data_IF_416126812115
#
_entry.id   IF_416126812115
#
_cell.length_a   1.000
_cell.length_b   1.000
_cell.length_c   1.000
_cell.angle_alpha   90.00
_cell.angle_beta   90.00
_cell.angle_gamma   90.00
#
_symmetry.space_group_name_H-M   'P 1'
#
loop_
_entity.id
_entity.type
_entity.pdbx_description
1 polymer ?
#
# COMPACT_ATOMS: atom_id res chain seq x y z
N UNK A 1 23.42 57.93 -33.37
CA UNK A 1 24.07 57.07 -31.90
C UNK A 1 23.07 57.04 -30.89
N UNK A 2 22.09 56.05 -30.11
CA UNK A 2 21.77 55.29 -30.13
C UNK A 2 20.99 54.26 -30.10
N UNK A 3 20.76 53.60 -30.57
CA UNK A 3 19.87 52.15 -30.41
C UNK A 3 19.70 51.40 -29.65
N UNK A 4 18.82 50.77 -28.92
CA UNK A 4 19.57 49.50 -28.41
C UNK A 4 19.91 48.92 -26.75
N UNK A 5 18.65 49.53 -25.65
CA UNK A 5 18.75 49.20 -24.41
C UNK A 5 17.45 48.64 -24.09
N UNK A 6 16.68 47.73 -24.96
CA UNK A 6 15.82 46.88 -24.68
C UNK A 6 16.03 45.21 -24.73
N UNK A 7 15.33 44.59 -24.11
CA UNK A 7 16.01 43.13 -23.93
C UNK A 7 17.12 42.62 -23.15
N UNK A 8 16.84 42.75 -21.75
CA UNK A 8 17.79 41.77 -20.47
C UNK A 8 17.36 41.51 -19.01
N UNK A 9 15.83 41.40 -19.09
CA UNK A 9 15.17 41.14 -18.17
C UNK A 9 14.45 39.35 -18.49
N UNK A 10 15.09 38.73 -18.62
CA UNK A 10 14.58 37.07 -18.99
C UNK A 10 14.83 36.42 -17.78
N UNK A 11 13.40 36.40 -17.38
CA UNK A 11 12.56 35.10 -16.32
C UNK A 11 13.77 33.90 -15.98
N UNK A 12 14.52 34.21 -14.76
CA UNK A 12 14.78 33.13 -13.93
C UNK A 12 13.90 32.88 -12.67
N UNK A 13 12.24 32.18 -12.96
CA UNK A 13 11.44 31.56 -12.27
C UNK A 13 12.10 30.00 -12.44
N UNK A 14 12.43 29.59 -12.09
CA UNK A 14 13.11 28.22 -11.82
C UNK A 14 12.06 27.80 -10.84
N UNK A 15 10.58 27.56 -11.67
CA UNK A 15 9.55 26.43 -10.95
C UNK A 15 10.38 24.85 -10.52
N UNK A 16 10.60 24.79 -9.24
CA UNK A 16 10.90 23.73 -8.59
C UNK A 16 9.46 22.90 -8.90
N UNK A 17 9.41 22.49 -10.07
CA UNK A 17 8.20 21.09 -9.47
C UNK A 17 8.69 20.13 -9.10
N UNK A 18 8.80 20.52 -7.77
CA UNK A 18 8.47 18.83 -7.11
C UNK A 18 7.92 17.85 -7.76
N UNK A 19 8.08 16.88 -7.99
CA UNK A 19 7.90 15.74 -8.55
C UNK A 19 7.17 15.56 -7.47
N UNK A 20 5.95 14.96 -7.44
CA UNK A 20 5.01 14.58 -6.28
C UNK A 20 4.90 12.98 -5.99
N UNK A 21 5.27 12.46 -4.89
CA UNK A 21 5.70 10.92 -4.96
C UNK A 21 4.31 10.12 -4.81
N UNK A 22 3.68 9.77 -5.91
CA UNK A 22 3.11 8.36 -6.06
C UNK A 22 3.31 7.60 -4.68
N UNK A 23 2.35 7.29 -3.70
CA UNK A 23 2.69 6.69 -2.39
C UNK A 23 1.58 5.69 -2.53
N UNK A 24 0.91 5.30 -3.62
CA UNK A 24 -0.21 4.58 -3.88
C UNK A 24 0.13 3.16 -3.83
N UNK A 25 1.26 2.58 -4.47
CA UNK A 25 1.85 1.14 -4.45
C UNK A 25 2.04 0.69 -3.14
N UNK A 26 2.64 1.50 -2.21
CA UNK A 26 2.80 1.03 -0.87
C UNK A 26 1.06 0.48 -0.12
N UNK A 27 0.23 1.03 -0.23
CA UNK A 27 -1.00 0.88 0.05
C UNK A 27 -1.54 -0.45 0.66
N UNK A 28 -2.12 -0.97 1.59
CA UNK A 28 -2.99 -2.06 2.03
C UNK A 28 -2.45 -2.59 3.10
N UNK A 29 -2.61 -3.89 3.88
CA UNK A 29 -2.39 -4.39 4.89
C UNK A 29 -1.03 -5.29 4.96
N UNK A 30 -0.48 -5.33 5.93
CA UNK A 30 1.13 -6.01 6.62
C UNK A 30 0.35 -6.71 7.05
N UNK A 31 0.88 -8.25 6.95
CA UNK A 31 0.64 -9.40 8.79
C UNK A 31 2.16 -9.45 8.93
N UNK A 32 2.66 -9.58 10.04
CA UNK A 32 4.23 -9.75 10.27
C UNK A 32 4.60 -9.96 12.02
N UNK A 33 5.30 -9.93 12.30
CA UNK A 33 5.81 -10.19 13.99
C UNK A 33 6.18 -8.62 14.61
N UNK A 34 5.64 -8.09 15.67
CA UNK A 34 6.55 -7.19 16.67
C UNK A 34 7.42 -7.87 17.79
N UNK A 35 8.11 -7.63 17.64
CA UNK A 35 8.86 -7.49 19.18
C UNK A 35 8.69 -6.21 20.01
N UNK A 36 8.95 -6.33 20.99
CA UNK A 36 8.35 -5.29 22.16
C UNK A 36 9.76 -5.31 23.11
N UNK A 37 10.57 -4.52 23.45
CA UNK A 37 12.04 -4.29 24.16
C UNK A 37 11.42 -4.92 25.67
N UNK A 38 9.73 -4.53 26.08
CA UNK A 38 9.59 -5.14 27.56
C UNK A 38 8.81 -6.55 27.19
N UNK A 39 8.73 -7.44 26.09
CA UNK A 39 8.61 -8.67 26.16
C UNK A 39 9.23 -9.30 24.97
N UNK A 40 9.31 -10.63 25.74
CA UNK A 40 10.62 -11.54 25.02
C UNK A 40 10.40 -12.09 23.55
N UNK A 41 9.15 -12.02 23.98
CA UNK A 41 8.33 -12.94 22.72
C UNK A 41 7.07 -11.88 21.86
N UNK A 42 8.01 -12.23 20.26
CA UNK A 42 7.58 -11.47 19.48
C UNK A 42 5.84 -11.75 19.18
N UNK A 43 5.36 -11.17 18.74
CA UNK A 43 3.36 -11.13 18.90
C UNK A 43 3.17 -11.05 17.22
N UNK A 44 2.09 -11.77 16.38
CA UNK A 44 1.29 -11.32 15.39
C UNK A 44 0.99 -10.07 15.44
N UNK A 45 0.77 -9.71 14.31
CA UNK A 45 0.41 -8.16 14.16
C UNK A 45 0.17 -7.48 12.91
N UNK A 46 -0.83 -6.77 12.60
CA UNK A 46 -1.61 -6.44 11.58
C UNK A 46 -0.91 -4.74 11.42
N UNK A 47 -0.11 -4.16 10.18
CA UNK A 47 -0.48 -2.58 9.86
C UNK A 47 -0.90 -2.19 8.64
N UNK A 48 -1.88 -1.18 8.56
CA UNK A 48 -2.10 -0.99 7.54
C UNK A 48 -1.87 0.40 6.65
N UNK A 49 -1.59 0.23 5.87
CA UNK A 49 -0.90 1.68 4.95
C UNK A 49 -1.76 2.18 3.99
N UNK A 50 -2.22 3.25 4.28
CA UNK A 50 -3.59 4.70 3.60
C UNK A 50 -3.00 5.42 3.30
N UNK A 51 -3.61 6.56 2.53
CA UNK A 51 -3.25 7.84 1.94
C UNK A 51 -3.20 8.52 3.58
N UNK A 52 -1.82 9.55 3.20
CA UNK A 52 -2.03 10.20 4.60
C UNK A 52 -3.03 11.47 4.14
N UNK A 53 -3.65 12.72 5.48
CA UNK A 53 -3.95 13.57 5.66
C UNK A 53 -2.86 14.91 4.47
N UNK A 54 -1.97 14.51 4.40
CA UNK A 54 -1.34 15.59 2.83
C UNK A 54 -0.29 15.12 2.04
N UNK A 55 -0.23 15.66 1.21
CA UNK A 55 0.58 14.80 -0.33
C UNK A 55 1.66 14.27 0.31
N UNK A 56 2.07 13.55 -0.49
CA UNK A 56 3.46 12.72 -0.18
C UNK A 56 3.50 12.06 1.01
N UNK A 57 2.35 11.72 1.79
CA UNK A 57 2.48 11.73 3.22
C UNK A 57 1.52 10.16 3.31
N UNK A 58 1.75 8.95 4.58
CA UNK A 58 1.06 7.87 4.84
C UNK A 58 0.35 8.09 5.95
N UNK A 59 -0.85 7.50 6.21
CA UNK A 59 -1.33 6.68 7.67
C UNK A 59 -0.95 5.31 7.95
N UNK A 60 0.19 5.16 8.84
CA UNK A 60 0.17 3.82 9.73
C UNK A 60 -0.75 3.73 10.44
N UNK A 61 -1.05 2.57 10.59
CA UNK A 61 -2.31 1.99 11.77
C UNK A 61 -1.77 0.73 11.99
N UNK A 62 -1.22 0.93 13.30
CA UNK A 62 -1.21 -0.92 14.01
C UNK A 62 -2.04 -1.01 14.61
N UNK A 63 -3.09 -2.45 14.34
CA UNK A 63 -3.96 -2.67 14.65
C UNK A 63 -4.31 -3.47 15.73
N UNK A 64 -5.12 -3.27 16.72
CA UNK A 64 -5.35 -4.05 17.63
C UNK A 64 -3.92 -4.37 18.67
N UNK A 65 -3.24 -3.27 18.89
CA UNK A 65 -2.11 -3.60 20.12
C UNK A 65 -2.34 -3.31 20.87
N UNK A 66 -1.60 -4.26 22.27
CA UNK A 66 -1.66 -4.89 23.46
C UNK A 66 -0.67 -5.02 24.15
N UNK A 67 -0.24 -4.51 24.93
CA UNK A 67 0.89 -5.02 26.12
C UNK A 67 0.25 -5.03 27.60
N UNK A 68 1.27 -6.44 27.99
CA UNK A 68 1.13 -6.82 29.47
C UNK A 68 -0.38 -7.24 29.37
N UNK A 69 -0.98 -7.53 28.42
CA UNK A 69 -2.52 -8.33 28.87
C UNK A 69 -3.42 -6.56 28.52
N UNK A 70 -2.88 -5.60 28.32
CA UNK A 70 -4.12 -4.75 27.97
C UNK A 70 -3.92 -4.06 26.61
N UNK A 71 -5.21 -3.94 26.17
CA UNK A 71 -5.67 -3.61 24.58
C UNK A 71 -5.89 -2.56 24.67
N UNK A 72 -4.73 -1.54 23.81
CA UNK A 72 -4.94 -0.16 23.31
C UNK A 72 -5.27 0.37 21.71
N UNK A 73 -6.26 -0.67 21.83
CA UNK A 73 -6.98 -0.68 20.63
C UNK A 73 -5.98 -0.70 19.27
N UNK A 74 -6.36 0.44 18.06
CA UNK A 74 -5.75 0.22 17.25
C UNK A 74 -4.86 2.08 17.22
N UNK A 75 -3.61 1.49 17.15
CA UNK A 75 -2.76 3.25 17.05
C UNK A 75 -2.30 3.75 15.63
N UNK A 76 -2.61 4.54 15.82
CA UNK A 76 -2.37 5.47 14.36
C UNK A 76 -1.88 6.71 14.15
N UNK A 77 -0.63 6.20 13.20
CA UNK A 77 0.42 7.65 13.14
C UNK A 77 -0.10 8.20 10.89
N UNK A 78 -0.41 9.49 11.47
CA UNK A 78 -0.62 9.99 10.52
C UNK A 78 0.03 11.50 9.80
N UNK A 79 0.52 11.84 8.90
CA UNK A 79 1.08 12.46 8.01
C UNK A 79 2.79 11.98 8.38
N UNK A 80 3.26 10.67 7.90
CA UNK A 80 4.55 9.98 7.93
C UNK A 80 5.04 10.40 6.37
N UNK A 81 5.64 11.09 6.69
CA UNK A 81 6.64 11.72 4.92
C UNK A 81 7.19 10.25 4.53
N UNK A 82 6.90 10.32 3.15
CA UNK A 82 7.34 9.63 2.29
C UNK A 82 8.27 9.74 1.17
N UNK A 83 9.51 9.27 1.25
CA UNK A 83 10.40 9.50 0.23
C UNK A 83 10.53 8.13 -0.85
N UNK A 84 11.11 8.30 -1.94
CA UNK A 84 11.44 7.01 -2.70
C UNK A 84 12.67 6.52 -2.87
N UNK A 85 12.95 6.27 -2.80
CA UNK A 85 14.88 5.13 -3.17
C UNK A 85 14.73 4.23 -4.76
N UNK A 86 15.94 3.90 -4.63
CA UNK A 86 15.90 3.02 -5.95
C UNK A 86 15.84 1.53 -5.39
N UNK A 87 15.41 1.30 -4.12
CA UNK A 87 14.72 0.20 -3.07
C UNK A 87 14.17 0.08 -2.40
N UNK A 88 13.01 1.03 -3.04
CA UNK A 88 11.70 0.96 -2.45
C UNK A 88 11.27 2.41 -1.76
N UNK A 89 10.40 2.49 -0.70
CA UNK A 89 9.39 3.86 0.00
C UNK A 89 10.37 3.53 1.51
N UNK A 90 10.78 5.19 1.57
CA UNK A 90 11.42 5.30 3.17
C UNK A 90 10.27 6.34 3.57
N UNK A 91 10.24 5.57 4.59
CA UNK A 91 9.41 6.44 5.89
C UNK A 91 10.19 7.52 6.41
N UNK A 92 9.88 8.69 6.41
CA UNK A 92 10.67 9.88 7.18
C UNK A 92 10.76 10.28 8.51
N UNK A 93 11.54 10.35 9.75
CA UNK A 93 11.26 10.33 11.24
C UNK A 93 10.03 11.55 11.25
N UNK A 94 9.27 11.11 12.24
CA UNK A 94 8.43 11.25 13.45
C UNK A 94 8.26 11.43 14.88
N UNK A 95 8.67 12.75 15.43
CA UNK A 95 8.48 12.51 16.93
C UNK A 95 7.57 13.55 17.95
N UNK A 96 7.19 12.61 19.05
CA UNK A 96 6.50 13.70 19.60
C UNK A 96 5.63 14.15 19.75
N UNK A 97 4.27 12.82 18.26
CA UNK A 97 3.35 12.61 17.92
C UNK A 97 2.33 12.43 18.40
N UNK A 98 0.99 13.33 19.52
CA UNK A 98 0.26 12.59 20.08
C UNK A 98 -1.29 11.60 19.66
N UNK A 99 -1.48 10.66 20.10
CA UNK A 99 -2.56 9.32 19.51
C UNK A 99 -2.93 9.59 20.94
N UNK A 100 -4.65 9.67 20.45
CA UNK A 100 -5.33 9.27 21.60
C UNK A 100 -6.13 8.40 21.35
N UNK A 101 -6.39 6.86 22.12
CA UNK A 101 -7.02 5.75 21.80
C UNK A 101 -7.50 5.34 23.14
N UNK A 102 -8.40 4.19 23.42
CA UNK A 102 -8.71 3.57 24.67
C UNK A 102 -7.90 2.70 25.09
N UNK A 103 -7.61 2.48 26.40
CA UNK A 103 -7.30 0.96 26.92
C UNK A 103 -8.21 0.31 27.41
N UNK A 104 -8.17 -1.00 27.66
CA UNK A 104 -9.15 -1.80 28.70
C UNK A 104 -8.31 -2.60 29.58
N UNK A 105 -8.72 -1.98 31.08
CA UNK A 105 -7.97 -2.09 32.01
C UNK A 105 -8.62 -2.72 32.87
N UNK A 106 -8.74 -4.22 33.40
CA UNK A 106 -10.01 -4.78 34.23
C UNK A 106 -11.35 -4.87 34.15
N UNK A 107 -11.56 -4.49 32.33
CA UNK A 107 -12.82 -4.98 32.12
C UNK A 107 -13.39 -3.49 31.69
N UNK A 108 -12.91 -2.24 32.49
CA UNK A 108 -12.99 -0.89 32.35
C UNK A 108 -12.40 -0.28 30.91
N UNK A 109 -13.56 0.52 30.10
CA UNK A 109 -12.21 1.96 29.28
C UNK A 109 -11.93 2.57 29.28
N UNK A 110 -10.29 2.78 29.34
CA UNK A 110 -10.10 4.41 29.93
C UNK A 110 -9.53 4.98 28.77
N UNK A 111 -9.50 6.38 28.72
CA UNK A 111 -8.87 7.62 27.71
C UNK A 111 -7.36 6.95 28.01
N UNK A 112 -6.34 7.03 26.75
CA UNK A 112 -5.00 7.00 27.13
C UNK A 112 -4.81 7.45 25.72
N UNK A 113 -3.30 9.06 26.36
CA UNK A 113 -2.49 9.53 25.62
C UNK A 113 -1.70 9.29 25.96
N UNK A 114 -1.15 8.76 24.54
CA UNK A 114 0.18 8.63 24.27
C UNK A 114 0.77 9.36 23.29
N UNK A 115 2.34 9.20 23.36
CA UNK A 115 3.14 9.82 22.20
C UNK A 115 3.53 9.09 21.70
N UNK A 116 3.81 9.35 20.20
CA UNK A 116 4.20 8.03 19.39
C UNK A 116 5.82 8.96 18.49
N UNK A 117 6.44 7.94 18.62
CA UNK A 117 7.91 8.70 17.64
C UNK A 117 8.24 6.99 16.74
N UNK A 118 8.28 7.45 15.36
CA UNK A 118 8.72 6.40 14.29
C UNK A 118 10.35 6.75 14.04
N UNK A 119 10.45 5.52 15.10
CA UNK A 119 12.32 5.39 14.99
C UNK A 119 13.05 4.29 14.24
N UNK A 120 14.42 4.42 14.52
CA UNK A 120 15.44 3.56 13.30
C UNK A 120 15.52 3.67 11.90
N UNK A 121 16.36 3.54 11.64
CA UNK A 121 16.73 4.30 9.79
C UNK A 121 16.44 3.19 8.93
N UNK A 122 15.62 2.33 9.12
CA UNK A 122 15.13 1.07 7.78
C UNK A 122 13.81 1.18 7.68
N UNK A 123 12.91 1.75 8.45
CA UNK A 123 11.27 2.55 8.51
C UNK A 123 10.69 2.55 7.07
N UNK A 124 10.06 1.68 6.45
CA UNK A 124 9.79 1.91 4.75
C UNK A 124 9.35 0.68 4.28
N UNK A 125 9.47 0.56 3.07
CA UNK A 125 8.69 -0.65 2.32
C UNK A 125 9.99 -1.27 1.13
N UNK A 126 9.95 -2.37 1.07
CA UNK A 126 11.25 -2.80 0.10
C UNK A 126 10.73 -4.14 -0.52
N UNK A 127 10.28 -3.98 -1.91
CA UNK A 127 9.37 -4.86 -2.33
C UNK A 127 7.69 -5.05 -1.81
N UNK A 128 7.91 -6.56 -1.38
CA UNK A 128 6.55 -6.41 -0.60
C UNK A 128 6.73 -6.51 1.11
N UNK A 129 7.65 -6.37 1.50
CA UNK A 129 8.32 -5.92 3.06
C UNK A 129 7.96 -4.63 3.73
N UNK A 130 7.49 -4.45 4.64
CA UNK A 130 7.23 -3.45 5.73
C UNK A 130 7.90 -3.72 6.59
N UNK A 131 8.89 -2.63 7.06
CA UNK A 131 9.73 -2.60 8.32
C UNK A 131 9.58 -1.46 9.15
N UNK A 132 9.14 -1.38 10.28
CA UNK A 132 8.77 -0.04 11.34
C UNK A 132 8.74 -0.76 12.57
N UNK A 133 9.94 0.81 12.86
CA UNK A 133 9.96 0.88 14.34
C UNK A 133 9.13 1.90 15.35
N UNK A 134 8.80 1.83 15.82
CA UNK A 134 7.90 2.85 16.98
C UNK A 134 8.17 3.19 18.30
N UNK A 135 8.26 3.54 18.46
CA UNK A 135 8.18 4.33 20.26
C UNK A 135 7.03 5.08 20.54
N UNK A 136 6.63 3.96 21.90
CA UNK A 136 5.29 4.36 22.11
C UNK A 136 5.37 4.88 23.87
N UNK A 137 5.43 5.85 23.97
CA UNK A 137 5.35 6.96 25.51
C UNK A 137 3.90 6.82 26.28
N UNK A 138 3.54 6.29 27.26
CA UNK A 138 2.90 6.19 28.33
C UNK A 138 3.51 6.58 29.74
N UNK A 139 4.28 7.74 30.33
CA UNK A 139 4.89 7.34 31.29
C UNK A 139 5.93 6.54 31.50
N UNK A 140 6.11 5.37 30.79
CA UNK A 140 7.39 4.75 30.32
C UNK A 140 7.42 4.22 29.03
N UNK A 141 8.53 4.05 28.11
CA UNK A 141 8.81 4.29 26.94
C UNK A 141 9.01 2.74 26.47
N UNK A 142 8.14 2.16 25.19
CA UNK A 142 8.07 1.08 24.70
C UNK A 142 8.78 0.88 23.35
N UNK A 143 9.62 0.11 23.08
CA UNK A 143 10.13 1.17 21.73
C UNK A 143 9.92 -0.68 21.12
N UNK A 144 9.24 -1.09 19.44
CA UNK A 144 8.52 -2.04 18.97
C UNK A 144 9.20 -1.95 17.54
N UNK A 145 9.75 -2.93 17.35
CA UNK A 145 10.04 -3.23 15.89
C UNK A 145 9.12 -4.29 15.09
N UNK A 146 8.54 -4.14 13.77
CA UNK A 146 7.80 -4.82 13.36
C UNK A 146 8.24 -5.31 11.96
N UNK A 147 8.36 -5.88 11.21
CA UNK A 147 8.75 -7.00 9.96
C UNK A 147 7.76 -7.43 9.77
N UNK A 148 7.00 -7.39 8.58
CA UNK A 148 5.82 -8.00 7.63
C UNK A 148 5.89 -8.09 6.40
N UNK A 149 4.85 -8.36 5.93
CA UNK A 149 4.69 -8.77 4.66
C UNK A 149 3.35 -8.24 3.93
N UNK A 150 3.16 -7.55 2.99
CA UNK A 150 2.03 -6.94 2.17
C UNK A 150 0.92 -8.49 1.97
N UNK A 151 -0.10 -8.27 2.35
CA UNK A 151 -1.15 -8.97 2.32
C UNK A 151 -1.88 -9.24 0.60
N UNK A 152 -1.68 -10.04 0.02
CA UNK A 152 -1.85 -10.07 -1.50
C UNK A 152 -3.67 -9.94 -1.19
N UNK A 153 -3.87 -8.76 -2.30
CA UNK A 153 -5.42 -7.98 -2.03
C UNK A 153 -6.01 -8.83 -3.54
N UNK A 154 -5.24 -9.53 -3.83
CA UNK A 154 -6.09 -10.00 -5.30
C UNK A 154 -6.00 -11.69 -5.73
N UNK A 155 -7.44 -11.95 -6.05
CA UNK A 155 -7.49 -13.59 -7.32
C UNK A 155 -6.93 -12.13 -8.31
N UNK A 156 -5.55 -12.78 -8.69
CA UNK A 156 -5.66 -12.32 -10.30
C UNK A 156 -6.87 -12.77 -11.22
N UNK A 157 -7.71 -11.72 -11.98
CA UNK A 157 -8.58 -12.48 -12.97
C UNK A 157 -7.45 -12.97 -14.14
N UNK A 158 -7.22 -14.40 -13.89
CA UNK A 158 -7.04 -15.07 -15.08
C UNK A 158 -7.12 -14.16 -16.72
N UNK A 159 -6.09 -13.29 -17.19
CA UNK A 159 -6.18 -12.93 -18.64
C UNK A 159 -6.50 -14.51 -19.23
N UNK A 160 -7.36 -14.18 -19.47
CA UNK A 160 -8.02 -15.66 -20.63
C UNK A 160 -6.61 -16.14 -20.97
N UNK A 161 -6.41 -17.20 -21.15
CA UNK A 161 -4.97 -17.52 -21.80
C UNK A 161 -5.38 -18.04 -23.20
N UNK A 162 -5.15 -17.36 -23.73
CA UNK A 162 -5.45 -17.90 -25.96
C UNK A 162 -6.57 -18.24 -25.97
N UNK A 163 -7.45 -17.36 -26.83
CA UNK A 163 -8.72 -17.93 -27.19
C UNK A 163 -8.18 -19.16 -27.98
N UNK A 164 -8.71 -20.42 -27.86
CA UNK A 164 -8.56 -21.72 -28.48
C UNK A 164 -9.20 -21.19 -29.61
N UNK A 165 -8.10 -21.81 -30.74
CA UNK A 165 -8.94 -21.10 -32.40
C UNK A 165 -10.60 -22.17 -32.46
N UNK A 166 -11.01 -21.00 -33.09
CA UNK A 166 -12.86 -21.08 -33.38
C UNK A 166 -12.35 -22.70 -33.97
N UNK A 167 -13.51 -23.43 -33.62
CA UNK A 167 -13.59 -25.12 -34.08
C UNK A 167 -14.70 -24.84 -34.65
N UNK A 168 -14.67 -25.30 -36.30
CA UNK A 168 -16.18 -25.11 -37.13
C UNK A 168 -16.34 -26.34 -37.26
N UNK A 169 -17.87 -26.61 -37.59
CA UNK A 169 -18.61 -28.27 -38.11
C UNK A 169 -19.71 -28.01 -38.97
N UNK A 170 -19.59 -28.59 -39.86
CA UNK A 170 -20.99 -28.51 -40.55
C UNK A 170 -22.04 -28.98 -39.64
N UNK A 171 -23.55 -28.98 -39.44
CA UNK A 171 -24.43 -29.12 -38.91
C UNK A 171 -24.82 -30.44 -38.86
N UNK A 172 -24.27 -31.60 -39.62
CA UNK A 172 -24.46 -32.85 -39.50
C UNK A 172 -23.10 -33.64 -38.82
N UNK A 173 -22.27 -32.80 -38.14
CA UNK A 173 -21.03 -32.97 -37.22
C UNK A 173 -20.00 -33.38 -37.24
N UNK A 174 -19.82 -33.01 -38.43
CA UNK A 174 -18.29 -33.15 -39.42
C UNK A 174 -17.34 -32.22 -39.13
N UNK A 175 -16.21 -32.22 -38.74
CA UNK A 175 -14.93 -30.69 -38.76
C UNK A 175 -14.96 -30.54 -39.96
N UNK A 176 -14.98 -28.96 -39.79
CA UNK A 176 -14.42 -28.19 -41.06
C UNK A 176 -13.33 -27.80 -40.50
N UNK A 177 -12.47 -26.92 -41.85
CA UNK A 177 -11.50 -25.78 -41.48
C UNK A 177 -12.34 -24.65 -41.70
N UNK A 178 -12.15 -23.58 -41.05
CA UNK A 178 -12.23 -22.09 -41.76
C UNK A 178 -13.51 -21.69 -42.44
N UNK A 179 -14.79 -22.31 -42.30
CA UNK A 179 -15.54 -22.66 -43.82
C UNK A 179 -15.68 -20.89 -44.90
N UNK A 180 -15.45 -21.41 -46.10
CA UNK A 180 -15.63 -20.44 -46.92
C UNK A 180 -16.88 -19.92 -47.74
N UNK A 181 -17.39 -20.66 -47.44
CA UNK A 181 -18.74 -20.82 -47.82
C UNK A 181 -20.11 -20.95 -47.50
N UNK A 182 -21.10 -20.45 -48.17
CA UNK A 182 -22.34 -19.69 -47.36
C UNK A 182 -23.08 -21.45 -46.83
N UNK A 183 -23.74 -21.12 -45.79
CA UNK A 183 -24.35 -21.71 -45.15
C UNK A 183 -24.70 -22.13 -43.43
N UNK A 184 -25.23 -23.28 -43.37
CA UNK A 184 -24.93 -23.10 -41.49
C UNK A 184 -24.21 -24.01 -41.05
N UNK A 185 -23.33 -23.51 -39.85
CA UNK A 185 -22.30 -24.23 -39.37
C UNK A 185 -22.39 -24.20 -37.95
N UNK A 186 -21.58 -25.06 -37.67
CA UNK A 186 -21.44 -24.79 -35.60
C UNK A 186 -20.29 -24.31 -35.13
N UNK A 187 -20.14 -23.21 -34.42
CA UNK A 187 -18.77 -22.17 -34.26
C UNK A 187 -19.20 -22.56 -32.90
N UNK A 188 -17.87 -23.25 -32.32
CA UNK A 188 -17.96 -22.83 -30.48
C UNK A 188 -18.81 -23.28 -30.18
N UNK A 189 -19.81 -24.64 -30.63
CA UNK A 189 -20.91 -24.72 -29.92
C UNK A 189 -22.65 -24.32 -30.34
N UNK A 190 -22.24 -23.05 -31.29
CA UNK A 190 -23.06 -22.23 -31.29
C UNK A 190 -23.56 -22.24 -33.11
N UNK A 191 -24.88 -22.52 -33.14
CA UNK A 191 -25.47 -22.40 -35.03
C UNK A 191 -25.06 -21.25 -35.18
N UNK A 192 -24.53 -20.88 -36.44
CA UNK A 192 -24.11 -19.99 -37.19
C UNK A 192 -24.52 -19.75 -38.41
N UNK A 193 -25.12 -19.11 -39.00
CA UNK A 193 -25.65 -18.63 -40.43
C UNK A 193 -24.28 -17.89 -41.30
N UNK A 194 -23.55 -18.32 -41.97
CA UNK A 194 -22.57 -17.60 -43.22
C UNK A 194 -23.56 -17.37 -44.23
N UNK A 195 -23.27 -16.26 -44.67
CA UNK A 195 -24.23 -15.31 -45.72
C UNK A 195 -22.78 -15.31 -46.92
#
# INVERSE_FOLDING_TARGET
>A
MKRTLLCALAFYISLICSAQIDVSPIFGEYTGKIELDVSPLPKKVNYVISKGASEGTIKLVLKSYEVGGSPYGDITLDKVPVTQSASGFVFGKLEGVPCYTTVTRRGQKLDANLTLSLEGETNGVKGDELTVGLKISQGKDVHTKFVGKKVATSITTIQGGNKKADVYYHINGSRVVKPTKRGVYIINGKKVLKP
#
